data_IF_346358938694
#
_entry.id   IF_346358938694
#
_cell.length_a   1.000
_cell.length_b   1.000
_cell.length_c   1.000
_cell.angle_alpha   90.00
_cell.angle_beta   90.00
_cell.angle_gamma   90.00
#
_symmetry.space_group_name_H-M   'P 1'
#
loop_
_entity.id
_entity.type
_entity.pdbx_description
1 polymer ?
#
# COMPACT_ATOMS: atom_id res chain seq x y z
N UNK A 1 -49.41 10.32 13.58
CA UNK A 1 -48.60 11.56 12.57
C UNK A 1 -49.78 12.14 12.02
N UNK A 2 -49.63 13.94 12.64
CA UNK A 2 -50.67 14.49 11.66
C UNK A 2 -50.37 14.56 10.46
N UNK A 3 -51.70 14.57 9.92
CA UNK A 3 -52.00 14.60 8.37
C UNK A 3 -51.19 15.95 7.79
N UNK A 4 -51.28 17.35 8.31
CA UNK A 4 -50.41 17.90 7.83
C UNK A 4 -48.92 17.66 7.96
N UNK A 5 -47.99 16.78 8.14
CA UNK A 5 -46.71 16.54 8.10
C UNK A 5 -46.36 15.63 7.16
N UNK A 6 -47.70 15.14 6.61
CA UNK A 6 -47.42 13.81 5.49
C UNK A 6 -47.16 14.99 4.21
N UNK A 7 -48.51 15.91 4.10
CA UNK A 7 -48.10 17.12 2.85
C UNK A 7 -46.91 17.40 2.92
N UNK A 8 -46.25 18.40 4.18
CA UNK A 8 -45.23 19.01 3.95
C UNK A 8 -43.66 17.83 3.22
N UNK A 9 -43.49 16.78 3.92
CA UNK A 9 -42.93 15.58 3.10
C UNK A 9 -42.74 15.50 1.68
N UNK A 10 -44.27 15.25 1.58
CA UNK A 10 -44.32 15.49 -0.09
C UNK A 10 -44.20 16.60 -0.79
N UNK A 11 -44.59 17.66 -0.37
CA UNK A 11 -43.86 19.00 -1.12
C UNK A 11 -42.19 19.41 -0.96
N UNK A 12 -41.75 18.79 -0.01
CA UNK A 12 -40.07 18.87 0.45
C UNK A 12 -39.29 18.04 -1.08
N UNK A 13 -40.37 16.32 -0.88
CA UNK A 13 -39.99 15.48 -2.01
C UNK A 13 -40.39 16.21 -3.16
N UNK A 14 -41.13 17.04 -3.90
CA UNK A 14 -41.55 17.29 -5.10
C UNK A 14 -40.65 18.39 -5.19
N UNK A 15 -40.16 19.13 -4.25
CA UNK A 15 -39.03 20.28 -4.68
C UNK A 15 -37.77 19.86 -4.94
N UNK A 16 -37.25 19.00 -4.52
CA UNK A 16 -36.25 18.18 -4.42
C UNK A 16 -36.16 17.27 -5.83
N UNK A 17 -37.01 16.51 -6.51
CA UNK A 17 -37.47 15.89 -7.58
C UNK A 17 -37.33 17.02 -8.75
N UNK A 18 -38.08 18.17 -8.91
CA UNK A 18 -37.42 19.09 -9.54
C UNK A 18 -36.50 19.95 -9.36
N UNK A 19 -35.99 19.79 -8.55
CA UNK A 19 -34.61 20.89 -8.44
C UNK A 19 -33.33 19.86 -9.56
N UNK A 20 -33.16 18.71 -9.16
CA UNK A 20 -33.10 17.24 -9.99
C UNK A 20 -33.28 17.26 -11.11
N UNK A 21 -34.75 17.50 -11.60
CA UNK A 21 -34.65 17.79 -13.06
C UNK A 21 -34.46 18.68 -13.65
N UNK A 22 -34.26 19.90 -13.30
CA UNK A 22 -33.34 21.30 -13.47
C UNK A 22 -32.29 20.81 -13.68
N UNK A 23 -31.59 20.39 -12.56
CA UNK A 23 -30.10 20.55 -12.91
C UNK A 23 -30.06 19.28 -14.21
N UNK A 24 -30.45 18.25 -14.10
CA UNK A 24 -30.15 17.21 -15.20
C UNK A 24 -30.32 18.02 -16.49
N UNK A 25 -31.59 18.95 -16.93
CA UNK A 25 -31.58 19.80 -17.46
C UNK A 25 -30.74 21.11 -18.48
N UNK A 26 -30.47 21.36 -17.23
CA UNK A 26 -29.05 22.27 -17.10
C UNK A 26 -27.35 22.13 -17.04
N UNK A 27 -27.16 21.02 -16.90
CA UNK A 27 -26.12 20.46 -17.13
C UNK A 27 -25.45 20.20 -18.56
N UNK A 28 -25.04 21.26 -18.72
CA UNK A 28 -24.07 21.24 -20.34
C UNK A 28 -22.60 20.58 -19.41
N UNK A 29 -22.62 19.10 -19.69
CA UNK A 29 -21.12 18.97 -19.29
C UNK A 29 -20.26 19.57 -20.03
N UNK A 30 -18.82 20.16 -19.19
CA UNK A 30 -17.96 20.87 -19.74
C UNK A 30 -17.16 19.74 -21.46
N UNK A 31 -17.07 20.72 -22.17
CA UNK A 31 -17.03 20.54 -23.17
C UNK A 31 -15.32 20.36 -23.56
N UNK A 32 -14.33 19.78 -22.49
CA UNK A 32 -13.61 19.56 -22.50
C UNK A 32 -12.68 18.93 -23.87
N UNK A 33 -12.33 19.53 -24.47
CA UNK A 33 -11.51 19.13 -25.87
C UNK A 33 -9.90 19.02 -25.51
N UNK A 34 -9.95 17.52 -25.05
CA UNK A 34 -8.93 17.09 -25.02
C UNK A 34 -8.45 17.20 -26.70
N UNK A 35 -7.41 18.36 -26.62
CA UNK A 35 -6.68 18.43 -28.57
C UNK A 35 -5.69 16.96 -28.07
N UNK A 36 -5.43 16.09 -28.79
CA UNK A 36 -4.60 15.00 -28.48
C UNK A 36 -3.72 15.35 -30.04
N UNK A 37 -2.87 16.18 -29.15
CA UNK A 37 -1.66 16.18 -30.74
C UNK A 37 -1.21 14.76 -31.08
N UNK A 38 -1.26 14.26 -32.11
CA UNK A 38 -1.05 13.20 -32.45
C UNK A 38 0.09 13.65 -33.07
N UNK A 39 1.98 13.28 -32.83
CA UNK A 39 2.91 13.49 -33.14
C UNK A 39 2.51 13.13 -34.76
N UNK A 40 2.88 14.17 -35.96
CA UNK A 40 2.88 13.95 -37.07
C UNK A 40 3.89 12.60 -37.67
N UNK A 41 3.22 11.64 -38.35
CA UNK A 41 4.64 10.32 -38.80
C UNK A 41 5.61 11.00 -39.43
N UNK A 42 6.61 11.15 -38.98
CA UNK A 42 8.15 11.18 -39.60
C UNK A 42 8.18 10.47 -40.56
N UNK A 43 7.71 11.55 -41.65
CA UNK A 43 7.68 10.93 -43.29
C UNK A 43 9.81 9.55 -43.35
N UNK A 44 9.54 9.44 -42.98
CA UNK A 44 10.80 8.23 -43.24
C UNK A 44 11.09 8.20 -45.22
N UNK A 45 12.29 8.99 -45.08
CA UNK A 45 12.91 9.65 -46.14
C UNK A 45 13.29 7.73 -47.12
N UNK A 46 12.45 7.64 -47.92
CA UNK A 46 12.44 6.09 -49.10
C UNK A 46 14.54 6.17 -49.46
N UNK A 47 14.95 5.92 -48.82
CA UNK A 47 16.04 5.42 -49.45
C UNK A 47 16.31 3.74 -50.41
N UNK A 48 16.97 4.29 -51.94
CA UNK A 48 16.80 3.54 -53.05
C UNK A 48 17.27 2.46 -52.40
N UNK A 49 16.99 1.21 -53.12
CA UNK A 49 17.31 -0.50 -52.66
C UNK A 49 18.79 -0.40 -53.36
N UNK A 50 20.10 -0.65 -53.27
CA UNK A 50 20.91 -1.42 -53.81
C UNK A 50 21.01 -2.67 -53.38
N UNK A 51 21.36 -3.83 -53.92
CA UNK A 51 21.18 -5.25 -53.99
C UNK A 51 22.58 -5.27 -53.30
N UNK A 52 22.32 -6.12 -52.22
CA UNK A 52 23.34 -7.11 -51.79
C UNK A 52 23.16 -8.14 -51.79
N UNK A 53 24.12 -9.04 -52.65
CA UNK A 53 24.63 -10.18 -52.76
C UNK A 53 24.15 -11.23 -51.35
N UNK A 54 23.94 -12.05 -52.06
CA UNK A 54 23.23 -12.91 -50.28
C UNK A 54 24.57 -14.14 -50.28
N UNK A 55 24.85 -14.15 -48.99
CA UNK A 55 25.56 -15.11 -48.56
C UNK A 55 24.36 -16.29 -47.68
N UNK A 56 25.08 -17.58 -47.93
CA UNK A 56 24.19 -18.15 -47.03
C UNK A 56 24.68 -18.53 -45.59
N UNK A 57 24.00 -18.09 -44.82
CA UNK A 57 23.97 -18.50 -43.04
C UNK A 57 23.59 -19.66 -43.00
N UNK A 58 24.98 -20.66 -42.33
CA UNK A 58 24.61 -21.97 -41.93
C UNK A 58 23.69 -22.04 -40.55
N UNK A 59 22.74 -22.40 -40.17
CA UNK A 59 21.87 -22.80 -38.86
C UNK A 59 22.53 -24.28 -38.84
N UNK A 60 23.24 -24.09 -37.76
CA UNK A 60 23.52 -25.22 -37.58
C UNK A 60 23.19 -25.04 -36.02
N UNK A 61 21.96 -26.28 -35.39
CA UNK A 61 21.26 -26.28 -34.16
C UNK A 61 22.45 -27.50 -33.19
N UNK A 62 22.92 -27.46 -32.27
CA UNK A 62 23.15 -28.35 -31.41
C UNK A 62 22.45 -29.39 -31.36
N UNK A 63 22.12 -30.67 -31.82
CA UNK A 63 21.43 -32.13 -31.13
C UNK A 63 22.05 -32.12 -29.64
N UNK A 64 21.07 -32.17 -28.77
CA UNK A 64 21.45 -32.77 -27.71
C UNK A 64 21.08 -34.52 -27.48
N UNK A 65 22.00 -35.35 -28.06
CA UNK A 65 21.42 -36.71 -28.08
C UNK A 65 21.78 -36.98 -26.90
N UNK A 66 20.31 -37.66 -26.08
CA UNK A 66 20.30 -38.77 -25.37
C UNK A 66 20.66 -39.84 -25.32
N UNK A 67 21.13 -40.17 -25.17
CA UNK A 67 22.15 -41.96 -25.35
C UNK A 67 21.33 -42.72 -23.87
N UNK A 68 20.56 -43.85 -24.11
CA UNK A 68 19.93 -44.34 -23.21
C UNK A 68 20.79 -45.16 -22.08
N UNK A 69 21.14 -45.11 -21.29
CA UNK A 69 21.95 -45.93 -20.22
C UNK A 69 21.66 -46.87 -20.28
N UNK A 70 22.12 -48.19 -20.34
CA UNK A 70 21.77 -49.65 -20.17
C UNK A 70 21.96 -49.79 -18.53
N UNK A 71 20.83 -51.22 -17.94
CA UNK A 71 20.42 -51.33 -16.90
C UNK A 71 22.10 -51.89 -16.47
N UNK A 72 22.55 -51.80 -15.69
CA UNK A 72 23.50 -53.19 -15.43
C UNK A 72 22.90 -54.42 -14.76
N UNK A 73 23.71 -55.37 -14.44
CA UNK A 73 23.19 -56.59 -13.74
C UNK A 73 23.20 -56.57 -12.28
N UNK A 74 21.99 -57.22 -11.72
CA UNK A 74 21.58 -57.74 -10.19
C UNK A 74 22.63 -58.20 -9.72
N UNK A 75 23.38 -57.93 -8.60
CA UNK A 75 24.12 -58.74 -7.55
C UNK A 75 23.40 -59.44 -6.12
N UNK A 76 23.34 -60.59 -6.38
CA UNK A 76 22.52 -61.39 -5.71
C UNK A 76 22.94 -60.72 -4.03
N UNK A 77 21.99 -60.59 -3.32
CA UNK A 77 22.19 -59.78 -1.75
C UNK A 77 22.32 -61.80 -0.79
N UNK A 78 23.31 -61.54 -0.32
CA UNK A 78 23.43 -62.68 0.24
C UNK A 78 22.50 -62.46 2.05
N UNK A 79 22.02 -63.61 2.65
CA UNK A 79 21.12 -63.32 3.56
C UNK A 79 21.47 -62.90 5.33
N UNK A 80 21.67 -61.59 5.46
CA UNK A 80 21.88 -61.42 6.55
C UNK A 80 21.14 -61.75 7.71
N UNK A 81 21.79 -62.31 8.84
CA UNK A 81 21.09 -62.62 9.86
C UNK A 81 21.11 -61.34 10.90
N UNK A 82 19.64 -61.51 11.20
CA UNK A 82 18.82 -60.83 12.51
C UNK A 82 19.66 -60.48 13.70
N UNK A 83 19.66 -59.73 13.99
CA UNK A 83 20.08 -59.41 15.82
C UNK A 83 18.78 -59.70 16.51
N UNK A 84 18.69 -59.72 17.74
CA UNK A 84 17.85 -61.11 19.16
C UNK A 84 17.22 -59.43 18.72
N UNK A 85 15.64 -59.46 19.47
CA UNK A 85 15.04 -58.05 20.26
C UNK A 85 15.53 -57.45 21.18
N UNK A 86 15.81 -56.38 21.02
CA UNK A 86 16.45 -55.61 22.25
C UNK A 86 15.00 -55.13 22.56
N UNK A 87 14.81 -55.11 23.80
CA UNK A 87 13.83 -54.99 25.02
C UNK A 87 13.93 -53.63 24.90
N UNK A 88 11.91 -52.79 24.31
CA UNK A 88 12.39 -51.58 24.84
C UNK A 88 11.74 -51.31 26.19
N UNK A 89 12.35 -50.95 27.18
CA UNK A 89 12.31 -50.74 28.33
C UNK A 89 11.52 -48.68 28.00
N UNK A 90 9.89 -48.99 28.82
CA UNK A 90 9.30 -48.31 28.28
C UNK A 90 9.88 -46.48 29.08
N UNK A 91 10.21 -45.36 28.63
CA UNK A 91 10.78 -44.52 28.47
C UNK A 91 9.50 -43.35 29.00
N UNK A 92 9.25 -43.55 30.09
CA UNK A 92 8.90 -41.69 30.65
C UNK A 92 8.35 -40.65 29.50
N UNK A 93 7.52 -40.48 29.18
CA UNK A 93 6.89 -39.51 28.22
C UNK A 93 7.78 -38.54 28.97
N UNK A 94 8.55 -37.86 28.12
CA UNK A 94 8.88 -36.67 28.38
C UNK A 94 8.34 -35.44 28.56
N UNK A 95 8.45 -34.31 29.22
CA UNK A 95 7.38 -33.10 29.58
C UNK A 95 7.15 -32.35 28.29
N UNK A 96 6.18 -32.45 27.77
CA UNK A 96 5.85 -32.16 26.60
C UNK A 96 6.44 -30.83 27.05
N UNK A 97 7.04 -29.79 26.14
CA UNK A 97 7.18 -28.13 26.22
C UNK A 97 5.78 -27.99 25.54
N UNK A 98 5.32 -27.08 26.77
CA UNK A 98 4.13 -25.91 26.10
C UNK A 98 4.00 -25.83 25.10
N UNK A 99 3.25 -26.50 24.02
CA UNK A 99 2.90 -26.42 22.89
C UNK A 99 2.40 -24.70 23.04
N UNK A 100 3.32 -24.34 22.48
CA UNK A 100 2.67 -22.65 21.88
C UNK A 100 0.99 -22.46 21.77
N UNK A 101 0.32 -22.15 21.94
CA UNK A 101 -1.09 -21.64 21.90
C UNK A 101 -1.14 -21.33 20.75
N UNK A 102 -1.50 -22.20 19.22
CA UNK A 102 -1.71 -21.21 17.40
C UNK A 102 -2.67 -20.80 18.07
N UNK A 103 -2.34 -19.54 17.95
CA UNK A 103 -3.22 -18.26 17.66
C UNK A 103 -4.12 -18.57 16.54
N UNK A 104 -5.55 -19.33 16.18
CA UNK A 104 -6.10 -19.28 15.46
C UNK A 104 -6.28 -18.12 14.83
N UNK A 105 -5.87 -17.51 13.71
CA UNK A 105 -6.50 -16.34 12.86
C UNK A 105 -7.80 -16.26 12.56
N UNK A 106 -8.59 -15.27 11.96
CA UNK A 106 -10.22 -15.14 11.87
C UNK A 106 -9.67 -15.03 9.71
N UNK A 107 -10.67 -15.83 8.88
CA UNK A 107 -10.96 -15.51 7.98
C UNK A 107 -10.84 -13.91 7.36
N UNK A 108 -9.93 -13.63 6.21
CA UNK A 108 -9.95 -11.94 5.78
C UNK A 108 -10.47 -11.20 6.17
N UNK A 109 -12.27 -11.63 5.43
CA UNK A 109 -13.35 -10.96 5.48
C UNK A 109 -13.66 -10.37 7.38
N UNK A 110 -13.51 -11.44 8.24
CA UNK A 110 -14.05 -11.26 8.96
C UNK A 110 -12.38 -10.68 10.51
N UNK A 111 -11.36 -10.25 9.63
CA UNK A 111 -10.29 -9.52 10.51
C UNK A 111 -10.97 -8.45 11.22
N UNK A 112 -11.68 -7.65 10.73
CA UNK A 112 -11.13 -6.33 11.73
C UNK A 112 -11.19 -6.02 12.74
N UNK A 113 -12.49 -6.81 13.46
CA UNK A 113 -12.97 -6.98 14.46
C UNK A 113 -11.69 -7.50 15.03
N UNK A 114 -10.58 -8.67 14.96
CA UNK A 114 -9.56 -9.16 15.60
C UNK A 114 -8.51 -8.28 15.44
N UNK A 115 -8.58 -7.39 14.28
CA UNK A 115 -7.28 -6.28 14.20
C UNK A 115 -7.56 -5.50 15.28
N UNK A 116 -8.39 -4.79 15.46
CA UNK A 116 -8.38 -3.58 16.32
C UNK A 116 -8.47 -3.82 17.76
N UNK A 117 -9.12 -4.62 17.99
CA UNK A 117 -8.19 -5.35 19.37
C UNK A 117 -7.33 -5.60 19.44
N UNK A 118 -6.36 -6.60 18.78
CA UNK A 118 -4.94 -6.60 18.92
C UNK A 118 -4.14 -5.46 18.90
N UNK A 119 -4.20 -4.46 18.31
CA UNK A 119 -4.21 -3.28 18.50
C UNK A 119 -4.14 -2.75 19.31
N UNK A 120 -6.00 -2.74 20.01
CA UNK A 120 -6.00 -2.15 21.34
C UNK A 120 -5.38 -2.53 22.12
N UNK A 121 -4.73 -3.90 22.08
CA UNK A 121 -4.04 -4.30 23.09
C UNK A 121 -2.52 -4.13 23.24
N UNK A 122 -1.74 -2.99 22.09
CA UNK A 122 -1.02 -2.64 22.41
C UNK A 122 -0.66 -1.31 23.35
N UNK A 123 0.61 -1.06 23.49
CA UNK A 123 0.91 0.32 24.37
C UNK A 123 0.65 1.49 23.43
N UNK A 124 -0.39 2.06 23.98
CA UNK A 124 -1.23 3.50 23.34
C UNK A 124 -2.29 3.05 22.00
N UNK A 125 -2.60 1.39 22.22
CA UNK A 125 -3.09 0.80 20.65
C UNK A 125 -4.69 1.31 20.79
N UNK A 126 -4.93 1.79 21.95
CA UNK A 126 -6.75 2.16 22.19
C UNK A 126 -6.52 3.46 21.28
N UNK A 127 -5.49 4.35 21.52
CA UNK A 127 -5.27 5.66 21.12
C UNK A 127 -5.22 5.28 19.35
N UNK A 128 -4.44 4.68 18.52
CA UNK A 128 -4.37 4.22 17.64
C UNK A 128 -5.53 3.58 16.85
N UNK A 129 -6.16 2.95 17.81
CA UNK A 129 -7.59 2.64 16.93
C UNK A 129 -8.95 3.25 16.33
N UNK A 130 -8.76 4.87 17.21
CA UNK A 130 -9.49 6.01 17.06
C UNK A 130 -8.63 6.37 15.75
N UNK A 131 -7.40 6.66 15.19
CA UNK A 131 -7.78 7.17 14.30
C UNK A 131 -7.56 5.98 12.80
N UNK A 132 -7.87 4.78 12.94
CA UNK A 132 -8.31 3.56 11.76
C UNK A 132 -9.82 3.58 11.63
N UNK A 133 -9.75 3.06 10.66
CA UNK A 133 -11.28 2.89 9.99
C UNK A 133 -11.39 1.50 10.68
N UNK A 134 -12.98 1.08 10.75
CA UNK A 134 -13.49 -0.33 11.10
C UNK A 134 -13.74 -1.21 10.18
N UNK A 135 -13.56 -1.00 8.27
CA UNK A 135 -13.68 -2.17 7.71
C UNK A 135 -12.43 -2.30 6.92
N UNK A 136 -12.12 -3.45 6.28
CA UNK A 136 -11.40 -3.81 4.84
C UNK A 136 -9.96 -3.53 5.71
N UNK A 137 -9.49 -3.60 6.62
CA UNK A 137 -8.53 -2.88 7.41
C UNK A 137 -6.77 -3.36 6.93
N UNK A 138 -7.37 -4.90 6.71
CA UNK A 138 -5.65 -5.76 6.28
C UNK A 138 -5.68 -5.11 4.89
N UNK A 139 -7.07 -5.70 4.06
CA UNK A 139 -7.31 -5.06 2.50
C UNK A 139 -6.37 -3.63 2.44
N UNK A 140 -7.08 -2.51 2.91
CA UNK A 140 -6.35 -0.90 2.86
C UNK A 140 -5.26 -0.95 3.70
N UNK A 141 -4.66 -1.45 4.64
CA UNK A 141 -2.91 -1.73 4.70
C UNK A 141 -2.58 -1.84 3.24
N UNK A 142 -2.37 -2.85 2.84
CA UNK A 142 -2.12 -4.07 1.68
C UNK A 142 -1.75 -2.61 0.48
N UNK A 143 -2.89 -2.41 0.53
CA UNK A 143 -3.48 -1.17 -0.98
C UNK A 143 -2.30 0.03 -0.45
N UNK A 144 -2.55 0.25 0.61
CA UNK A 144 -1.48 1.54 0.67
C UNK A 144 -0.09 1.16 0.49
N UNK A 145 0.55 -0.09 1.50
CA UNK A 145 1.74 -0.38 1.44
C UNK A 145 2.06 -0.40 -0.36
N UNK A 146 1.10 -0.89 -0.80
CA UNK A 146 1.77 -1.20 -2.56
C UNK A 146 1.86 0.19 -3.16
N UNK A 147 0.97 0.96 -2.72
CA UNK A 147 1.40 2.36 -3.49
C UNK A 147 1.83 2.96 -2.90
N UNK A 148 2.33 2.97 -1.97
CA UNK A 148 3.71 3.97 -0.86
C UNK A 148 5.29 3.67 -1.62
N UNK A 149 5.02 1.95 -2.21
CA UNK A 149 5.92 1.05 -1.93
C UNK A 149 6.72 2.10 -4.01
N UNK A 150 5.55 2.51 -4.40
CA UNK A 150 5.58 2.91 -6.25
C UNK A 150 5.50 4.33 -5.59
N UNK A 151 5.95 4.93 -4.55
CA UNK A 151 6.14 6.33 -4.22
C UNK A 151 4.47 6.97 -4.99
N UNK A 152 3.39 6.42 -4.92
CA UNK A 152 2.41 6.69 -4.33
C UNK A 152 1.44 6.98 -3.02
N UNK A 153 0.07 7.44 -3.49
CA UNK A 153 -0.73 7.14 -2.11
C UNK A 153 -2.12 7.12 -2.87
N UNK A 154 -2.67 6.03 -2.11
CA UNK A 154 -4.56 5.60 -2.53
C UNK A 154 -5.08 7.32 -1.89
N UNK A 155 -6.15 7.74 -2.91
CA UNK A 155 -6.97 8.66 -2.90
C UNK A 155 -8.23 8.40 -1.47
N UNK A 156 -7.98 7.24 -1.55
CA UNK A 156 -9.91 6.75 -1.06
C UNK A 156 -9.13 5.36 -0.32
N UNK A 157 -10.51 4.99 0.37
CA UNK A 157 -10.03 3.25 1.15
C UNK A 157 -8.65 3.55 1.46
N UNK A 158 -8.41 4.68 2.40
CA UNK A 158 -7.51 4.60 3.37
C UNK A 158 -7.50 3.74 4.81
N UNK A 159 -6.51 3.19 5.54
CA UNK A 159 -6.84 2.68 6.54
C UNK A 159 -6.79 3.29 8.01
N UNK A 160 -6.89 4.20 7.44
CA UNK A 160 -6.81 5.43 8.58
C UNK A 160 -8.20 6.33 8.55
N UNK A 161 -8.63 7.61 9.12
CA UNK A 161 -9.60 8.31 9.05
C UNK A 161 -8.87 9.64 8.37
N UNK A 162 -9.50 10.37 7.67
CA UNK A 162 -9.20 11.42 7.26
C UNK A 162 -9.02 12.28 7.70
N UNK A 163 -7.85 13.36 7.74
CA UNK A 163 -8.28 14.47 8.90
C UNK A 163 -9.15 15.69 8.22
N UNK A 164 -9.80 16.27 8.75
CA UNK A 164 -11.30 17.29 8.27
C UNK A 164 -10.81 18.50 8.25
N UNK A 165 -11.49 19.09 8.02
CA UNK A 165 -10.88 20.82 7.53
C UNK A 165 -10.11 21.26 6.68
N UNK A 166 -10.21 22.83 6.50
CA UNK A 166 -8.95 23.27 5.32
C UNK A 166 -7.89 22.95 6.44
N UNK A 167 -6.81 23.06 5.25
CA UNK A 167 -5.43 23.46 5.59
C UNK A 167 -5.17 24.82 5.83
N UNK A 168 -4.50 25.32 7.11
CA UNK A 168 -3.78 26.41 7.52
C UNK A 168 -2.76 27.27 6.27
N UNK A 169 -3.10 28.36 6.30
CA UNK A 169 -2.03 28.78 5.66
C UNK A 169 -2.32 30.26 5.13
N UNK A 170 -1.26 30.56 5.75
CA UNK A 170 -0.65 32.80 5.61
C UNK A 170 -1.14 33.09 4.42
N UNK A 171 -1.66 33.78 4.01
CA UNK A 171 -1.98 34.88 2.68
C UNK A 171 -0.61 35.91 3.06
N UNK A 172 0.41 35.50 1.19
CA UNK A 172 0.96 36.38 1.80
C UNK A 172 0.93 37.47 0.58
N UNK A 173 0.46 37.12 -1.00
CA UNK A 173 -0.49 37.86 -1.83
C UNK A 173 -1.57 37.12 -2.69
N UNK A 174 -2.30 38.33 -3.17
CA UNK A 174 -3.54 38.15 -3.95
C UNK A 174 -3.76 36.25 -4.56
N UNK A 175 -2.80 35.46 -4.75
CA UNK A 175 -3.03 33.78 -5.05
C UNK A 175 -1.30 33.17 -4.54
N UNK A 176 -0.68 33.96 -3.66
CA UNK A 176 0.36 33.37 -2.97
C UNK A 176 0.34 33.04 -1.54
N UNK A 177 0.22 31.81 -1.44
CA UNK A 177 0.38 31.32 0.40
C UNK A 177 1.38 30.69 0.90
N UNK A 178 1.38 30.82 2.08
CA UNK A 178 2.82 30.38 2.89
C UNK A 178 1.95 28.43 3.68
N UNK A 179 2.40 27.15 3.78
CA UNK A 179 2.60 26.86 4.77
C UNK A 179 2.64 27.37 6.15
N UNK A 180 1.97 27.37 7.14
CA UNK A 180 2.48 27.80 8.70
C UNK A 180 2.85 26.48 9.50
N UNK A 181 2.93 27.16 10.54
CA UNK A 181 3.15 26.11 12.02
C UNK A 181 2.25 25.14 12.24
N UNK A 182 0.75 25.69 12.44
CA UNK A 182 -0.04 25.20 12.30
C UNK A 182 -0.65 24.03 10.71
N UNK A 183 -0.16 24.44 9.94
CA UNK A 183 -0.46 23.27 8.73
C UNK A 183 0.11 22.00 9.21
N UNK A 184 1.55 22.38 10.40
CA UNK A 184 2.08 20.94 9.90
C UNK A 184 1.60 20.23 11.85
N UNK A 185 1.11 21.35 12.93
CA UNK A 185 0.54 21.05 13.90
C UNK A 185 -0.30 19.74 13.70
N UNK A 186 -1.37 19.99 12.93
CA UNK A 186 -2.63 19.06 12.60
C UNK A 186 -2.05 17.70 12.71
N UNK A 187 -0.65 16.69 12.05
CA UNK A 187 -0.68 15.68 11.70
C UNK A 187 0.38 15.43 13.55
N UNK A 188 0.41 16.04 14.51
CA UNK A 188 0.87 15.65 15.22
C UNK A 188 0.96 15.06 16.22
N UNK A 189 -0.67 14.94 16.66
CA UNK A 189 -1.62 13.99 17.60
C UNK A 189 -1.39 12.66 16.99
N UNK A 190 -1.39 12.77 15.41
CA UNK A 190 -1.60 11.02 14.29
C UNK A 190 -0.04 10.44 14.57
N UNK A 191 0.94 11.13 14.60
CA UNK A 191 2.13 10.57 13.70
C UNK A 191 2.97 10.84 14.99
N UNK A 192 2.66 11.28 16.79
CA UNK A 192 3.28 11.18 17.83
C UNK A 192 2.08 9.77 18.41
N UNK A 193 0.53 9.93 18.27
CA UNK A 193 0.23 8.16 18.25
C UNK A 193 1.12 7.34 18.01
N UNK A 194 1.21 7.16 16.65
CA UNK A 194 2.30 6.07 15.93
C UNK A 194 3.32 5.45 16.27
N UNK A 195 3.69 6.99 16.67
CA UNK A 195 5.32 6.47 17.21
C UNK A 195 5.63 6.16 18.59
N UNK A 196 4.25 6.71 19.23
CA UNK A 196 4.22 5.78 20.79
C UNK A 196 4.22 4.65 20.67
N UNK A 197 3.38 3.78 19.57
CA UNK A 197 3.75 2.40 19.81
C UNK A 197 4.77 1.71 19.84
N UNK A 198 4.72 0.49 20.80
CA UNK A 198 6.08 -0.18 20.78
C UNK A 198 6.80 -1.05 19.56
N UNK A 199 7.75 -0.86 19.45
CA UNK A 199 7.89 -1.52 17.90
C UNK A 199 8.12 -2.77 18.01
N UNK A 200 8.47 -3.69 19.03
CA UNK A 200 8.42 -4.88 19.39
C UNK A 200 7.27 -5.74 19.64
N UNK A 201 6.16 -4.81 20.24
CA UNK A 201 4.69 -5.64 19.86
C UNK A 201 4.04 -4.82 18.84
N UNK A 202 4.47 -4.23 17.80
CA UNK A 202 3.77 -4.05 16.66
C UNK A 202 4.35 -4.92 15.54
N UNK A 203 5.62 -5.09 15.63
CA UNK A 203 6.34 -6.39 14.94
C UNK A 203 6.10 -7.66 15.40
N UNK A 204 5.94 -8.13 16.24
CA UNK A 204 4.87 -9.07 16.78
C UNK A 204 3.52 -9.06 16.16
N UNK A 205 2.54 -8.30 16.35
CA UNK A 205 1.35 -8.39 15.97
C UNK A 205 1.39 -8.28 14.14
N UNK A 206 2.51 -7.91 13.66
CA UNK A 206 2.61 -7.91 12.41
C UNK A 206 3.04 -9.41 11.71
N UNK A 207 4.01 -10.15 12.05
CA UNK A 207 4.37 -11.11 12.41
C UNK A 207 2.76 -12.28 12.39
N UNK A 208 2.19 -12.09 13.44
CA UNK A 208 0.70 -12.83 13.47
C UNK A 208 -0.01 -12.71 12.28
N UNK A 209 -0.29 -11.63 11.87
CA UNK A 209 -1.11 -10.84 10.97
C UNK A 209 -0.73 -11.30 9.79
N UNK A 210 0.74 -11.58 8.79
CA UNK A 210 1.22 -11.71 8.08
C UNK A 210 0.68 -12.61 6.95
N UNK A 211 0.14 -14.25 7.33
CA UNK A 211 -0.78 -14.63 6.29
C UNK A 211 -1.93 -13.84 5.74
N UNK A 212 -2.66 -13.15 6.46
CA UNK A 212 -3.59 -12.13 5.96
C UNK A 212 -3.38 -11.21 4.84
N UNK A 213 -1.95 -10.57 5.48
CA UNK A 213 -1.89 -9.44 4.54
C UNK A 213 -1.20 -9.65 3.10
N UNK A 214 -0.49 -11.23 3.59
CA UNK A 214 -0.30 -12.44 2.21
C UNK A 214 -1.58 -12.25 1.36
N UNK A 215 -2.62 -12.72 1.79
CA UNK A 215 -3.76 -13.24 1.41
C UNK A 215 -4.14 -12.02 0.61
N UNK A 216 -4.50 -11.33 1.37
CA UNK A 216 -4.94 -9.42 0.90
C UNK A 216 -4.07 -9.50 0.07
N UNK A 217 -2.64 -9.48 -0.03
CA UNK A 217 -1.66 -8.88 -1.54
C UNK A 217 -1.93 -9.94 -2.64
N UNK A 218 -2.35 -11.18 -2.33
CA UNK A 218 -3.12 -12.05 -3.39
C UNK A 218 -4.00 -11.74 -4.25
N UNK A 219 -4.81 -11.07 -3.52
CA UNK A 219 -6.01 -10.87 -4.22
C UNK A 219 -6.04 -9.64 -4.99
N UNK A 220 -5.20 -8.91 -4.40
CA UNK A 220 -4.87 -7.84 -5.61
C UNK A 220 -4.10 -8.45 -6.45
N UNK A 221 -3.68 -9.74 -7.14
CA UNK A 221 -2.97 -9.59 -8.17
C UNK A 221 -1.25 -10.06 -7.93
N UNK A 222 -0.60 -9.89 -6.83
CA UNK A 222 0.56 -10.75 -6.08
C UNK A 222 0.66 -11.70 -5.80
N UNK A 223 0.15 -12.57 -6.29
CA UNK A 223 0.25 -13.96 -5.64
C UNK A 223 1.51 -14.41 -5.86
N UNK A 224 2.72 -14.49 -6.54
CA UNK A 224 4.14 -15.25 -6.53
C UNK A 224 4.84 -13.93 -5.91
N UNK A 225 4.69 -13.44 -5.28
CA UNK A 225 5.51 -11.72 -4.29
C UNK A 225 5.27 -11.71 -3.42
N UNK A 226 5.93 -11.52 -2.00
CA UNK A 226 5.96 -11.41 -0.69
C UNK A 226 5.52 -9.93 0.06
N UNK A 227 4.80 -9.57 0.33
CA UNK A 227 4.24 -8.76 1.25
C UNK A 227 5.41 -8.33 1.87
N UNK A 228 6.29 -8.89 2.78
CA UNK A 228 6.82 -8.22 3.72
C UNK A 228 8.15 -7.68 2.42
N UNK A 229 8.34 -8.00 1.42
CA UNK A 229 9.72 -7.20 0.73
C UNK A 229 8.99 -5.82 0.46
N UNK A 230 7.78 -5.83 -0.30
CA UNK A 230 6.66 -5.13 -0.67
C UNK A 230 7.14 -3.74 0.66
N UNK A 231 6.68 -4.18 1.56
CA UNK A 231 6.65 -3.37 3.41
C UNK A 231 8.17 -3.21 3.29
N UNK A 232 9.38 -3.87 2.96
CA UNK A 232 10.45 -3.27 2.54
C UNK A 232 10.66 -2.02 2.23
N UNK A 233 10.30 -2.54 1.25
CA UNK A 233 10.90 -1.23 -0.42
C UNK A 233 9.41 0.13 -0.30
N UNK A 234 8.28 -0.06 0.93
CA UNK A 234 7.46 0.91 1.06
C UNK A 234 8.19 2.08 1.93
N UNK A 235 9.10 1.00 3.35
CA UNK A 235 9.19 2.01 4.04
C UNK A 235 10.49 2.57 3.61
N UNK A 236 11.77 1.89 2.75
CA UNK A 236 12.93 2.17 1.97
C UNK A 236 12.40 3.76 0.96
N UNK A 237 11.20 3.63 0.55
CA UNK A 237 11.06 4.82 -0.42
C UNK A 237 10.73 5.87 0.55
N UNK A 238 9.81 6.22 1.99
CA UNK A 238 9.75 7.22 3.11
C UNK A 238 11.26 7.12 3.00
N UNK A 239 11.80 6.26 3.39
CA UNK A 239 13.01 7.16 4.42
C UNK A 239 14.10 7.39 3.44
N UNK A 240 14.31 7.19 2.29
CA UNK A 240 15.05 8.18 1.01
C UNK A 240 14.46 9.50 0.44
N UNK A 241 13.41 9.66 1.06
CA UNK A 241 12.94 11.65 0.47
C UNK A 241 13.46 11.99 1.34
N UNK A 242 14.11 13.19 1.11
CA UNK A 242 14.70 14.10 1.39
C UNK A 242 13.73 15.20 2.88
N UNK A 243 14.29 15.62 3.38
CA UNK A 243 13.50 17.07 4.22
C UNK A 243 13.94 18.19 4.02
N UNK A 244 12.71 18.52 3.81
CA UNK A 244 12.81 20.09 3.23
C UNK A 244 12.89 21.09 5.00
N UNK A 245 13.15 22.13 4.85
CA UNK A 245 13.41 22.91 5.96
C UNK A 245 12.99 24.05 4.96
N UNK A 246 12.15 25.24 5.77
CA UNK A 246 11.93 26.28 5.14
C UNK A 246 10.75 26.94 4.76
N UNK A 247 10.07 27.88 4.73
CA UNK A 247 8.75 27.95 4.08
C UNK A 247 8.20 27.85 2.85
N UNK A 248 6.90 26.73 2.77
CA UNK A 248 6.42 26.19 1.83
C UNK A 248 5.56 27.03 1.20
N UNK A 249 5.92 27.65 0.31
CA UNK A 249 5.09 28.43 -0.65
C UNK A 249 3.99 28.03 -1.71
N UNK A 250 2.87 28.39 -1.99
CA UNK A 250 1.41 27.76 -2.34
C UNK A 250 1.03 28.86 -3.07
N UNK A 251 0.26 28.45 -4.17
CA UNK A 251 -0.76 28.77 -4.79
C UNK A 251 -1.78 28.02 -5.34
N UNK A 252 -2.73 28.81 -5.73
CA UNK A 252 -4.70 28.23 -5.71
C UNK A 252 -5.23 29.09 -7.15
N UNK A 253 -5.05 28.02 -8.08
CA UNK A 253 -5.36 28.66 -9.14
C UNK A 253 -6.89 28.10 -9.54
N UNK A 254 -6.93 27.41 -8.59
CA UNK A 254 -8.65 26.93 -8.36
C UNK A 254 -9.06 26.54 -7.48
N UNK A 255 -9.29 25.49 -6.99
CA UNK A 255 -9.66 24.71 -5.48
C UNK A 255 -9.20 24.47 -4.85
N UNK A 256 -8.23 23.89 -5.42
CA UNK A 256 -6.99 22.75 -4.15
C UNK A 256 -5.42 23.83 -4.70
N UNK A 257 -4.37 23.55 -3.30
CA UNK A 257 -3.30 24.19 -3.35
C UNK A 257 -2.46 23.61 -3.75
N UNK A 258 -1.44 24.11 -4.51
CA UNK A 258 -0.50 23.42 -5.74
C UNK A 258 1.19 24.30 -4.78
N UNK A 259 2.17 23.48 -4.81
CA UNK A 259 3.39 24.27 -4.62
C UNK A 259 3.90 25.27 -5.43
N UNK A 260 3.88 26.18 -4.92
CA UNK A 260 4.40 27.39 -6.10
C UNK A 260 5.73 27.00 -7.03
N UNK A 261 7.14 26.56 -5.85
CA UNK A 261 7.89 25.90 -6.93
C UNK A 261 7.63 24.52 -7.87
N UNK A 262 8.24 24.65 -8.90
CA UNK A 262 7.56 23.26 -9.92
C UNK A 262 8.16 22.41 -9.40
N UNK A 263 9.81 22.37 -8.41
CA UNK A 263 10.51 21.24 -8.48
C UNK A 263 9.80 20.25 -7.33
N UNK A 264 8.74 21.39 -6.47
CA UNK A 264 8.08 20.35 -4.98
C UNK A 264 7.09 20.19 -5.92
N UNK A 265 6.46 20.84 -7.00
CA UNK A 265 5.22 20.18 -7.26
C UNK A 265 4.97 18.54 -8.49
N UNK A 266 6.39 18.69 -9.08
CA UNK A 266 6.93 17.88 -9.51
C UNK A 266 7.30 16.34 -8.96
N UNK A 267 7.49 16.54 -7.35
CA UNK A 267 7.42 15.22 -7.04
C UNK A 267 6.51 14.24 -6.93
N UNK A 268 6.92 12.57 -6.22
CA UNK A 268 5.76 12.02 -6.08
C UNK A 268 5.01 12.12 -5.08
N UNK A 269 3.73 11.75 -4.80
CA UNK A 269 3.34 11.84 -3.55
C UNK A 269 3.56 11.31 -2.26
N UNK A 270 4.34 10.55 -1.99
CA UNK A 270 4.64 10.11 -0.80
C UNK A 270 6.19 10.83 -0.14
N UNK A 271 6.76 12.51 -1.34
CA UNK A 271 7.32 13.34 -1.10
C UNK A 271 6.58 14.47 -0.62
N UNK A 272 5.28 14.58 -1.80
CA UNK A 272 4.62 15.70 -1.24
C UNK A 272 3.63 15.17 0.19
N UNK A 273 3.34 14.17 0.37
CA UNK A 273 2.97 14.42 1.85
C UNK A 273 3.95 14.50 3.23
N UNK A 274 5.39 13.96 2.71
CA UNK A 274 5.92 14.18 3.71
C UNK A 274 6.06 15.92 3.70
N UNK A 275 6.29 16.45 2.60
CA UNK A 275 6.61 17.81 3.38
C UNK A 275 5.45 18.31 3.55
N UNK A 276 3.75 18.19 3.24
CA UNK A 276 2.22 18.78 4.16
C UNK A 276 2.97 18.50 5.77
N UNK A 277 3.46 17.19 5.99
CA UNK A 277 3.63 16.71 7.50
C UNK A 277 4.65 17.73 8.26
N UNK A 278 4.86 18.28 7.67
CA UNK A 278 6.39 19.25 8.19
C UNK A 278 8.03 18.41 8.70
N UNK A 279 8.73 19.15 9.13
CA UNK A 279 10.07 18.40 9.14
C UNK A 279 10.29 17.49 10.13
N UNK A 280 9.63 18.29 11.23
CA UNK A 280 9.86 17.72 12.51
C UNK A 280 8.74 15.91 12.51
N UNK A 281 7.63 16.03 12.21
CA UNK A 281 6.53 14.97 12.18
C UNK A 281 7.53 14.10 11.05
N UNK A 282 7.67 14.28 9.89
CA UNK A 282 8.47 13.80 8.82
C UNK A 282 9.87 13.13 9.36
N UNK A 283 10.69 13.85 10.66
CA UNK A 283 11.61 13.45 10.75
C UNK A 283 11.80 12.38 12.27
N UNK A 284 10.41 12.51 12.73
CA UNK A 284 9.68 11.54 13.42
C UNK A 284 9.38 10.07 13.34
N UNK A 285 8.38 10.44 12.17
CA UNK A 285 7.61 9.05 11.11
C UNK A 285 9.55 8.50 11.04
N UNK A 286 10.11 9.00 10.23
CA UNK A 286 11.21 8.33 9.48
C UNK A 286 12.37 7.31 11.10
N UNK A 287 12.33 8.09 12.01
CA UNK A 287 13.10 7.49 13.03
C UNK A 287 12.21 6.16 13.50
N UNK A 288 11.15 5.87 13.34
CA UNK A 288 10.22 5.22 13.74
C UNK A 288 9.99 3.74 12.54
N UNK A 289 9.72 4.48 11.49
CA UNK A 289 10.07 3.12 10.46
C UNK A 289 11.49 2.50 10.03
N UNK A 290 12.55 3.49 10.53
CA UNK A 290 14.14 2.99 10.41
C UNK A 290 13.90 1.32 11.64
N UNK A 291 13.43 2.54 12.95
CA UNK A 291 13.45 0.78 13.98
C UNK A 291 12.55 -0.55 13.47
N UNK A 292 11.28 -0.37 12.46
CA UNK A 292 10.50 -1.16 12.33
C UNK A 292 11.65 -1.68 11.03
N UNK A 293 12.22 -1.42 10.36
CA UNK A 293 13.15 -1.82 8.95
C UNK A 293 14.23 -2.78 9.28
N UNK A 294 14.62 -2.87 11.09
CA UNK A 294 15.82 -2.96 11.82
C UNK A 294 15.18 -4.35 11.93
N UNK A 295 13.67 -4.44 12.27
CA UNK A 295 13.31 -5.54 13.16
C UNK A 295 12.37 -6.56 11.81
N UNK A 296 12.05 -5.98 10.75
CA UNK A 296 11.39 -6.59 9.92
C UNK A 296 12.34 -7.74 8.77
#
# INVERSE_FOLDING_TARGET
MSKSGLWVIAAVAVITLLSLVYMALTYEAPQGTTTVVLPSPTQQQEADPQPREAEPASNSLPSIRIEPERPAPAVASEPEIAPPPVEVQPTAPEPAEPAEALVQLPSLNNSDGFVLEQVSALQNGMRLTQLMTDQQLIRRFVVLVENVSRGSLPQTELPYRGMSGEMPVDTLDENLFAMDDAAFARFDQVIDTFVSVDTGAAIGLYRMLSPLFQQAYAEIGYRDVSFDETLKTAIQTVLQTSNRDGPIQLVKPSVMYLYADATLENLNAVEKQLIRLGPDNSAKLKTKLRQFAERL
#
